data_IF_360267717067
#
_entry.id   IF_360267717067
#
_cell.length_a   1.000
_cell.length_b   1.000
_cell.length_c   1.000
_cell.angle_alpha   90.00
_cell.angle_beta   90.00
_cell.angle_gamma   90.00
#
_symmetry.space_group_name_H-M   'P 1'
#
loop_
_entity.id
_entity.type
_entity.pdbx_description
1 polymer ?
#
# COMPACT_ATOMS: atom_id res chain seq x y z
N UNK A 1 0.07 21.54 -9.74
CA UNK A 1 0.29 20.51 -9.11
C UNK A 1 -1.16 19.58 -9.00
N UNK A 2 -0.77 18.55 -9.06
CA UNK A 2 -1.48 17.68 -9.27
C UNK A 2 -2.21 17.65 -7.54
N UNK A 3 -3.52 17.05 -7.62
CA UNK A 3 -3.99 17.01 -6.62
C UNK A 3 -3.99 15.54 -5.82
N UNK A 4 -4.28 15.25 -4.35
CA UNK A 4 -4.33 13.50 -4.21
C UNK A 4 -4.21 12.66 -5.02
N UNK A 5 -3.95 11.50 -5.38
CA UNK A 5 -4.01 10.47 -5.94
C UNK A 5 -5.37 9.30 -5.84
N UNK A 6 -6.06 9.24 -6.94
CA UNK A 6 -6.93 7.96 -6.06
C UNK A 6 -6.63 6.73 -5.95
N UNK A 7 -6.95 6.12 -5.10
CA UNK A 7 -6.53 4.83 -4.44
C UNK A 7 -7.67 4.05 -4.72
N UNK A 8 -7.35 2.65 -5.60
CA UNK A 8 -7.71 1.91 -5.78
C UNK A 8 -7.74 0.37 -4.99
N UNK A 9 -8.14 -0.36 -4.83
CA UNK A 9 -7.78 -1.75 -3.77
C UNK A 9 -8.21 -3.13 -4.89
N UNK A 10 -7.13 -3.85 -4.60
CA UNK A 10 -7.15 -5.10 -5.18
C UNK A 10 -8.16 -6.12 -4.28
N UNK A 11 -8.67 -6.89 -4.71
CA UNK A 11 -9.32 -7.39 -3.76
C UNK A 11 -8.55 -8.58 -2.90
N UNK A 12 -7.43 -8.71 -2.74
CA UNK A 12 -6.09 -9.16 -1.99
C UNK A 12 -6.09 -8.15 -0.81
N UNK A 13 -5.90 -6.71 -1.39
CA UNK A 13 -5.62 -5.36 -0.38
C UNK A 13 -6.96 -5.27 0.71
N UNK A 14 -8.36 -5.40 -0.33
CA UNK A 14 -9.68 -5.21 0.32
C UNK A 14 -9.64 -6.26 1.84
N UNK A 15 -9.32 -7.47 0.88
CA UNK A 15 -9.33 -8.47 2.31
C UNK A 15 -9.13 -8.05 3.57
N UNK A 16 -7.53 -8.15 3.39
CA UNK A 16 -6.61 -7.92 3.95
C UNK A 16 -7.63 -6.19 5.30
N UNK A 17 -7.82 -5.37 4.32
CA UNK A 17 -8.00 -4.30 5.45
C UNK A 17 -9.29 -4.57 6.10
N UNK A 18 -10.10 -6.07 5.47
CA UNK A 18 -11.25 -5.85 6.09
C UNK A 18 -11.38 -6.95 7.13
N UNK A 19 -10.86 -7.94 7.23
CA UNK A 19 -10.53 -9.19 7.56
C UNK A 19 -9.56 -9.52 8.22
N UNK A 20 -8.06 -9.46 7.42
CA UNK A 20 -7.21 -10.24 7.66
C UNK A 20 -6.40 -9.91 8.46
N UNK A 21 -6.35 -8.95 9.03
CA UNK A 21 -5.45 -7.88 9.61
C UNK A 21 -6.30 -7.58 10.90
N UNK A 22 -5.24 -7.16 12.14
CA UNK A 22 -6.29 -6.96 13.16
C UNK A 22 -6.54 -5.38 13.20
N UNK A 23 -7.54 -5.27 13.90
CA UNK A 23 -8.40 -3.45 13.40
C UNK A 23 -7.52 -2.72 14.06
N UNK A 24 -6.72 -2.76 14.92
CA UNK A 24 -5.77 -1.13 14.86
C UNK A 24 -4.84 -1.12 13.82
N UNK A 25 -4.19 -2.50 13.21
CA UNK A 25 -3.90 -2.79 12.23
C UNK A 25 -4.17 -2.09 10.82
N UNK A 26 -5.17 -2.74 10.28
CA UNK A 26 -6.26 -2.23 9.53
C UNK A 26 -6.30 -0.53 9.67
N UNK A 27 -6.70 -0.36 10.76
CA UNK A 27 -6.94 1.14 10.45
C UNK A 27 -6.06 2.25 10.24
N UNK A 28 -4.99 1.50 10.98
CA UNK A 28 -3.59 2.73 10.53
C UNK A 28 -2.98 2.47 9.18
N UNK A 29 -2.70 1.08 8.57
CA UNK A 29 -2.63 1.16 7.10
C UNK A 29 -3.59 1.95 6.40
N UNK A 30 -4.85 1.88 6.60
CA UNK A 30 -6.07 2.12 6.12
C UNK A 30 -5.58 4.04 5.69
N UNK A 31 -5.33 4.35 7.25
CA UNK A 31 -5.00 6.00 7.53
C UNK A 31 -4.15 6.38 6.98
N UNK A 32 -2.76 5.61 6.64
CA UNK A 32 -1.37 6.28 5.92
C UNK A 32 -1.68 5.78 4.58
N UNK A 33 -1.90 4.87 3.83
CA UNK A 33 -2.70 5.27 2.86
C UNK A 33 -3.23 6.15 1.92
N UNK A 34 -4.10 6.83 2.97
CA UNK A 34 -5.36 7.62 2.25
C UNK A 34 -4.90 9.09 2.26
N UNK A 35 -3.63 9.12 3.62
CA UNK A 35 -2.75 9.97 3.95
C UNK A 35 -1.72 10.64 3.15
N UNK A 36 -0.75 10.02 4.15
CA UNK A 36 0.75 10.30 3.41
C UNK A 36 0.62 9.57 2.22
N UNK A 37 0.57 8.31 1.55
CA UNK A 37 0.92 7.87 0.42
C UNK A 37 -0.10 8.21 -0.71
N UNK A 38 -1.28 8.61 -0.63
CA UNK A 38 -1.88 9.06 -1.60
C UNK A 38 -1.37 10.62 -1.97
N UNK A 39 -0.90 11.58 -0.79
CA UNK A 39 -0.12 12.65 -1.60
C UNK A 39 0.77 12.83 -1.89
N UNK A 40 1.67 11.49 -1.72
CA UNK A 40 3.40 11.57 -2.43
C UNK A 40 3.84 9.73 -2.50
N UNK A 41 3.17 9.02 -3.24
CA UNK A 41 3.42 7.84 -3.00
C UNK A 41 4.96 7.47 -3.90
N UNK A 42 5.49 7.77 -4.59
CA UNK A 42 7.23 8.36 -4.75
C UNK A 42 7.55 8.11 -4.02
N UNK A 43 7.55 8.81 -2.73
CA UNK A 43 8.55 9.09 -1.60
C UNK A 43 8.46 8.33 -0.46
N UNK A 44 7.14 8.19 -0.21
CA UNK A 44 7.07 7.27 1.10
C UNK A 44 7.18 6.01 0.89
N UNK A 45 7.35 5.54 -0.32
CA UNK A 45 7.69 4.31 -0.55
C UNK A 45 8.99 3.65 -1.29
N UNK A 46 9.27 2.94 -1.36
CA UNK A 46 10.15 2.39 -2.13
C UNK A 46 10.55 1.59 -3.37
N UNK A 47 10.92 1.61 -4.42
CA UNK A 47 10.75 0.51 -5.74
C UNK A 47 11.00 -0.12 -6.08
N UNK A 48 10.64 -1.20 -5.88
CA UNK A 48 10.84 -3.30 -6.08
C UNK A 48 11.52 -3.44 -7.43
N UNK A 49 12.74 -4.14 -7.01
CA UNK A 49 13.38 -4.77 -7.92
C UNK A 49 12.77 -5.88 -8.74
N UNK A 50 13.27 -5.83 -9.90
CA UNK A 50 12.49 -6.91 -10.66
C UNK A 50 12.89 -8.65 -9.75
N UNK A 51 11.40 -9.46 -9.62
CA UNK A 51 10.57 -9.78 -10.87
C UNK A 51 9.49 -8.64 -10.34
N UNK A 52 9.69 -8.10 -8.97
CA UNK A 52 8.37 -7.31 -8.73
C UNK A 52 8.20 -5.83 -9.21
N UNK A 53 8.74 -5.60 -9.88
CA UNK A 53 9.15 -4.20 -10.63
C UNK A 53 7.86 -4.00 -11.73
N UNK A 54 6.93 -3.21 -11.73
CA UNK A 54 7.10 -1.82 -11.13
C UNK A 54 6.28 -1.75 -9.99
N UNK A 55 6.44 -2.47 -9.12
CA UNK A 55 5.55 -2.17 -7.86
C UNK A 55 6.66 -1.64 -6.91
N UNK A 56 5.70 -0.77 -5.37
CA UNK A 56 6.39 0.10 -4.63
C UNK A 56 6.47 -1.05 -3.17
N UNK A 57 6.88 -0.79 -2.04
CA UNK A 57 6.60 -1.23 -0.76
C UNK A 57 6.73 -0.12 0.20
N UNK A 58 5.51 0.07 0.90
CA UNK A 58 5.75 0.89 2.05
C UNK A 58 5.76 0.50 3.51
N UNK A 59 7.39 0.62 4.36
CA UNK A 59 6.98 0.02 5.48
C UNK A 59 6.88 1.25 6.17
N UNK A 60 5.66 0.64 6.88
CA UNK A 60 5.31 1.03 8.15
C UNK A 60 5.09 -0.09 9.59
N UNK A 61 5.65 0.08 10.97
CA UNK A 61 5.26 0.01 12.00
C UNK A 61 5.11 -1.51 11.90
N UNK A 62 4.03 -1.88 11.93
CA UNK A 62 3.58 -3.63 11.86
C UNK A 62 3.03 -4.05 10.13
N UNK A 63 2.94 -3.24 9.42
CA UNK A 63 2.91 -3.78 8.09
C UNK A 63 3.30 -2.90 7.12
N UNK A 64 3.12 -3.60 5.84
CA UNK A 64 3.55 -3.63 4.72
C UNK A 64 2.70 -3.02 3.89
N UNK A 65 2.54 -2.10 2.72
CA UNK A 65 1.66 -1.54 1.57
C UNK A 65 2.38 -1.91 0.37
N UNK A 66 2.25 -3.06 -0.29
CA UNK A 66 2.75 -3.35 -1.73
C UNK A 66 1.73 -2.84 -2.45
N UNK A 67 2.19 -1.46 -3.36
CA UNK A 67 1.40 -0.69 -4.50
C UNK A 67 1.66 -0.52 -5.61
N UNK A 68 1.11 -0.13 -6.63
CA UNK A 68 1.20 0.06 -7.99
C UNK A 68 0.86 2.09 -8.59
N UNK A 69 1.74 2.78 -8.74
CA UNK A 69 1.66 3.86 -9.24
C UNK A 69 1.20 4.46 -10.65
N UNK A 70 0.08 4.67 -11.18
CA UNK A 70 -0.21 5.04 -12.35
C UNK A 70 -0.51 6.64 -12.95
N UNK A 71 0.86 7.09 -12.65
CA UNK A 71 1.00 8.74 -12.51
C UNK A 71 0.45 9.24 -14.04
N UNK A 72 -0.13 8.32 -14.99
CA UNK A 72 -0.76 9.30 -16.28
C UNK A 72 -2.20 9.14 -15.66
N UNK A 73 -2.83 8.20 -14.54
CA UNK A 73 -4.30 8.74 -14.09
C UNK A 73 -4.16 9.34 -12.82
N UNK A 74 -3.07 9.56 -12.05
CA UNK A 74 -2.81 9.85 -11.27
C UNK A 74 -3.62 8.92 -9.80
N UNK A 75 -3.24 7.24 -10.20
CA UNK A 75 -4.25 6.88 -9.48
C UNK A 75 -2.69 5.75 -8.58
N UNK A 76 -3.29 5.35 -7.73
CA UNK A 76 -2.92 4.21 -6.44
C UNK A 76 -3.34 3.03 -6.57
N UNK A 77 -2.69 2.26 -7.04
CA UNK A 77 -3.41 0.68 -7.17
C UNK A 77 -2.70 0.16 -5.77
N UNK A 78 -3.32 -0.20 -4.41
CA UNK A 78 -2.90 -0.78 -3.43
C UNK A 78 -2.89 -2.50 -3.51
N UNK A 79 -1.84 -3.09 -3.96
CA UNK A 79 -2.02 -4.68 -4.30
C UNK A 79 -1.98 -5.51 -2.84
N UNK A 80 -1.48 -5.53 -1.82
CA UNK A 80 -1.53 -5.75 -0.66
C UNK A 80 -1.24 -5.14 0.53
N UNK A 81 -1.44 -5.83 1.10
CA UNK A 81 -1.28 -5.07 2.96
C UNK A 81 -0.93 -6.21 3.20
N UNK A 82 0.09 -6.59 3.95
CA UNK A 82 0.62 -7.38 4.49
C UNK A 82 1.23 -7.11 6.22
N UNK A 83 0.85 -7.95 7.13
CA UNK A 83 1.16 -7.85 8.75
C UNK A 83 2.24 -8.65 8.47
N UNK A 84 3.45 -7.81 9.44
CA UNK A 84 4.46 -7.53 10.01
C UNK A 84 4.67 -8.92 9.85
N UNK A 85 3.74 -9.96 10.73
CA UNK A 85 4.16 -11.12 10.89
C UNK A 85 4.00 -12.17 9.90
N UNK A 86 2.91 -11.74 8.56
CA UNK A 86 3.22 -12.61 7.54
C UNK A 86 3.99 -12.54 6.88
N UNK A 87 4.83 -11.13 6.85
CA UNK A 87 6.16 -11.19 5.89
C UNK A 87 7.44 -12.14 5.81
N UNK A 88 7.22 -12.67 7.25
CA UNK A 88 8.09 -13.46 7.03
C UNK A 88 7.58 -15.00 7.00
N UNK A 89 6.61 -15.19 6.44
CA UNK A 89 5.97 -16.06 6.02
C UNK A 89 6.07 -16.57 4.69
N UNK A 90 6.88 -17.58 4.30
CA UNK A 90 6.62 -17.72 3.01
C UNK A 90 6.05 -18.90 2.35
#
# INVERSE_FOLDING_TARGET
MPGPYEVVFTRSARRALERDLPEKVATAAFEFIMGPLRKDPHKVGKPLREPLAPLFAARRGEYRVIYRIIDQRLVIEVVSVVHRRDAYHS
#
